data_IF_496409255622
#
_entry.id   IF_496409255622
#
_cell.length_a   1.000
_cell.length_b   1.000
_cell.length_c   1.000
_cell.angle_alpha   90.00
_cell.angle_beta   90.00
_cell.angle_gamma   90.00
#
_symmetry.space_group_name_H-M   'P 1'
#
loop_
_entity.id
_entity.type
_entity.pdbx_description
1 polymer ?
#
# COMPACT_ATOMS: atom_id res chain seq x y z
N UNK A 1 -25.87 17.05 -7.15
CA UNK A 1 -24.36 17.57 -7.31
C UNK A 1 -23.38 17.33 -8.60
N UNK A 2 -23.16 16.01 -8.96
CA UNK A 2 -22.46 15.75 -10.50
C UNK A 2 -22.99 16.23 -11.14
N UNK A 3 -24.56 16.08 -11.49
CA UNK A 3 -24.78 16.90 -12.84
C UNK A 3 -25.34 18.78 -12.62
N UNK A 4 -25.03 18.97 -11.23
CA UNK A 4 -24.70 20.56 -10.89
C UNK A 4 -23.51 21.27 -11.34
N UNK A 5 -22.34 20.13 -11.60
CA UNK A 5 -20.80 19.71 -11.69
C UNK A 5 -20.67 19.99 -13.29
N UNK A 6 -21.52 18.97 -14.07
CA UNK A 6 -21.58 18.76 -15.30
C UNK A 6 -20.63 18.19 -15.81
N UNK A 7 -19.05 18.59 -15.24
CA UNK A 7 -17.72 17.86 -15.67
C UNK A 7 -17.34 16.27 -15.46
N UNK A 8 -16.88 15.81 -16.17
CA UNK A 8 -16.29 14.44 -16.23
C UNK A 8 -15.42 14.17 -14.99
N UNK A 9 -14.50 15.25 -14.66
CA UNK A 9 -13.28 15.44 -13.79
C UNK A 9 -13.63 15.71 -12.54
N UNK A 10 -15.36 16.68 -12.26
CA UNK A 10 -15.40 17.45 -11.29
C UNK A 10 -14.74 18.58 -11.01
N UNK A 11 -14.12 19.35 -11.98
CA UNK A 11 -13.84 20.31 -12.23
C UNK A 11 -14.26 21.90 -11.65
N UNK A 12 -15.12 21.80 -12.08
CA UNK A 12 -16.21 23.26 -11.75
C UNK A 12 -16.57 23.23 -10.52
N UNK A 13 -16.66 22.34 -9.72
CA UNK A 13 -16.82 22.80 -7.79
C UNK A 13 -15.66 22.18 -7.55
N UNK A 14 -14.52 21.61 -8.05
CA UNK A 14 -13.80 20.18 -6.79
C UNK A 14 -14.67 18.51 -6.93
N UNK A 15 -13.44 17.87 -6.95
CA UNK A 15 -13.71 16.55 -6.28
C UNK A 15 -13.98 16.80 -4.48
N UNK A 16 -12.89 17.09 -4.31
CA UNK A 16 -13.16 17.39 -2.77
C UNK A 16 -14.40 18.62 -2.40
N UNK A 17 -14.71 19.11 -2.52
CA UNK A 17 -15.74 20.22 -2.32
C UNK A 17 -16.87 19.12 -2.51
N UNK A 18 -17.39 18.25 -3.45
CA UNK A 18 -18.26 17.21 -3.77
C UNK A 18 -18.01 16.23 -2.93
N UNK A 19 -17.28 15.65 -2.41
CA UNK A 19 -16.89 14.92 -1.41
C UNK A 19 -17.08 14.94 -0.11
N UNK A 20 -17.10 16.02 0.35
CA UNK A 20 -17.44 16.61 1.70
C UNK A 20 -18.57 16.78 2.23
N UNK A 21 -19.70 16.67 1.07
CA UNK A 21 -21.02 17.03 1.02
C UNK A 21 -21.28 15.90 0.84
N UNK A 22 -21.09 15.42 -0.15
CA UNK A 22 -21.17 13.66 -0.19
C UNK A 22 -21.27 12.40 1.28
N UNK A 23 -20.37 13.04 2.02
CA UNK A 23 -19.78 11.84 3.08
C UNK A 23 -20.73 12.37 4.17
N UNK A 24 -20.93 14.10 4.05
CA UNK A 24 -21.83 14.33 5.45
C UNK A 24 -23.46 14.28 4.97
N UNK A 25 -23.88 13.72 3.92
CA UNK A 25 -24.91 13.55 3.72
C UNK A 25 -25.02 12.15 4.30
N UNK A 26 -23.94 11.18 3.54
CA UNK A 26 -24.01 10.02 3.96
C UNK A 26 -24.25 9.61 5.77
N UNK A 27 -23.13 10.34 6.47
CA UNK A 27 -23.04 10.61 7.93
C UNK A 27 -25.29 10.81 8.64
N UNK A 28 -25.35 12.36 7.95
CA UNK A 28 -26.82 12.32 8.26
C UNK A 28 -27.75 11.25 7.86
N UNK A 29 -27.92 11.06 6.93
CA UNK A 29 -29.00 9.79 6.50
C UNK A 29 -28.37 8.69 7.75
N UNK A 30 -27.50 8.21 8.37
CA UNK A 30 -27.64 7.40 9.11
C UNK A 30 -28.22 7.31 10.57
N UNK A 31 -27.75 8.49 11.12
CA UNK A 31 -28.65 9.27 12.14
C UNK A 31 -30.05 9.10 12.12
N UNK A 32 -30.33 9.91 10.96
CA UNK A 32 -31.90 9.55 10.66
C UNK A 32 -32.46 8.83 10.99
N UNK A 33 -31.55 7.59 10.44
CA UNK A 33 -32.05 6.05 10.30
C UNK A 33 -31.70 5.36 11.80
N UNK A 34 -31.21 6.08 12.65
CA UNK A 34 -30.86 5.29 13.88
C UNK A 34 -29.82 4.05 13.67
N UNK A 35 -29.22 4.04 12.88
CA UNK A 35 -27.96 3.06 12.44
C UNK A 35 -26.78 3.64 12.41
N UNK A 36 -25.73 2.87 13.05
CA UNK A 36 -24.49 2.87 12.42
C UNK A 36 -23.91 3.43 11.05
N UNK A 37 -22.80 4.06 10.90
CA UNK A 37 -22.63 4.51 9.66
C UNK A 37 -22.39 3.29 8.15
N UNK A 38 -21.44 2.17 9.25
CA UNK A 38 -21.08 1.22 8.12
C UNK A 38 -22.25 0.09 7.89
N UNK A 39 -23.47 0.56 8.78
CA UNK A 39 -24.61 -0.60 8.45
C UNK A 39 -25.33 0.25 7.64
N UNK A 40 -25.30 1.64 7.48
CA UNK A 40 -26.09 2.84 6.44
C UNK A 40 -25.24 2.09 5.00
N UNK A 41 -23.91 2.55 5.13
CA UNK A 41 -22.91 2.35 3.79
C UNK A 41 -23.40 0.70 3.07
N UNK A 42 -23.34 -0.45 4.25
CA UNK A 42 -23.67 -1.51 3.59
C UNK A 42 -25.03 -1.40 3.12
N UNK A 43 -26.47 -0.94 3.34
CA UNK A 43 -27.41 -0.50 3.20
C UNK A 43 -27.48 0.01 1.78
N UNK A 44 -26.67 0.92 1.56
CA UNK A 44 -26.36 1.65 0.22
C UNK A 44 -25.89 1.04 -0.57
N UNK A 45 -24.78 -0.08 -0.33
CA UNK A 45 -24.28 -0.49 -1.40
C UNK A 45 -24.77 -2.27 -1.39
N UNK A 46 -26.37 -2.73 -0.54
CA UNK A 46 -26.97 -3.86 -0.98
C UNK A 46 -26.19 -5.04 -0.28
N UNK A 47 -25.59 -4.71 0.50
CA UNK A 47 -24.62 -5.87 1.28
C UNK A 47 -25.36 -6.31 2.92
N UNK A 48 -26.14 -7.46 2.57
CA UNK A 48 -26.80 -7.64 3.89
C UNK A 48 -25.94 -8.10 5.22
N UNK A 49 -24.96 -8.40 4.68
CA UNK A 49 -23.73 -8.30 5.99
C UNK A 49 -22.93 -7.64 5.68
N UNK A 50 -22.30 -7.48 7.05
CA UNK A 50 -21.17 -6.83 6.99
C UNK A 50 -19.78 -7.76 7.16
N UNK A 51 -18.69 -7.57 7.42
CA UNK A 51 -17.38 -8.00 7.42
C UNK A 51 -16.12 -7.38 8.05
N UNK A 52 -15.78 -7.19 8.77
CA UNK A 52 -14.70 -7.19 9.10
C UNK A 52 -13.58 -7.58 8.06
N UNK A 53 -12.35 -6.30 7.71
CA UNK A 53 -11.60 -6.60 7.23
C UNK A 53 -10.37 -7.06 7.77
N UNK A 54 -9.50 -7.65 6.67
CA UNK A 54 -8.37 -7.91 7.22
C UNK A 54 -7.36 -6.84 7.03
N UNK A 55 -6.68 -6.18 8.34
CA UNK A 55 -6.00 -4.51 8.51
C UNK A 55 -4.31 -5.02 7.53
N UNK A 56 -4.15 -4.26 6.67
CA UNK A 56 -3.16 -3.97 6.23
C UNK A 56 -2.01 -2.92 6.53
N UNK A 57 -1.29 -3.16 7.25
CA UNK A 57 -0.50 -2.25 8.03
C UNK A 57 0.70 -2.05 7.61
N UNK A 58 0.71 -0.62 6.98
CA UNK A 58 2.17 -0.26 6.67
C UNK A 58 3.22 0.12 7.48
N UNK A 59 4.03 -0.66 7.38
CA UNK A 59 5.18 -0.52 8.50
C UNK A 59 6.86 -0.36 8.29
N UNK A 60 6.72 0.04 6.80
CA UNK A 60 8.25 0.29 6.44
C UNK A 60 7.70 1.16 5.34
N UNK A 61 8.22 2.38 5.17
CA UNK A 61 8.07 3.48 4.38
C UNK A 61 9.06 3.76 3.26
N UNK A 62 9.01 3.64 2.21
CA UNK A 62 9.87 4.26 1.04
C UNK A 62 8.87 5.06 0.11
N UNK A 63 9.45 4.74 -1.23
CA UNK A 63 8.71 5.86 -2.16
C UNK A 63 9.16 7.44 -1.88
N UNK A 64 7.57 7.92 -2.35
CA UNK A 64 7.60 9.68 -1.87
C UNK A 64 7.16 9.67 -0.99
N UNK A 65 7.00 8.73 0.21
CA UNK A 65 6.34 8.68 1.67
C UNK A 65 7.44 8.86 2.79
N UNK A 66 8.67 8.61 2.26
CA UNK A 66 10.03 8.89 3.10
C UNK A 66 10.98 9.69 2.19
N UNK A 67 12.01 9.91 3.56
CA UNK A 67 12.82 10.70 2.79
C UNK A 67 14.48 9.68 2.95
N UNK A 68 14.40 8.26 2.73
CA UNK A 68 15.39 7.31 2.25
C UNK A 68 15.41 6.72 0.82
N UNK A 69 16.44 5.71 0.30
CA UNK A 69 16.41 6.07 -0.89
C UNK A 69 15.84 4.88 -1.46
N UNK A 70 15.19 4.52 -0.47
CA UNK A 70 14.11 3.12 -1.03
C UNK A 70 13.32 3.46 -1.65
N UNK A 71 13.11 2.36 -3.00
CA UNK A 71 12.01 3.40 -4.23
C UNK A 71 10.47 2.76 -3.94
N UNK A 72 10.40 1.33 -3.49
CA UNK A 72 8.50 1.26 -3.52
C UNK A 72 8.45 1.70 -2.15
N UNK A 73 6.61 2.03 -2.35
CA UNK A 73 6.63 3.13 -1.24
C UNK A 73 6.08 2.67 -0.27
N UNK A 74 5.55 0.98 0.23
CA UNK A 74 4.59 0.58 0.73
C UNK A 74 5.10 -0.72 1.19
N UNK A 75 5.86 -1.09 2.18
CA UNK A 75 5.99 -3.00 3.11
C UNK A 75 5.36 -2.79 3.92
N UNK A 76 4.06 -3.82 4.10
CA UNK A 76 3.16 -3.82 4.50
C UNK A 76 3.08 -5.39 5.17
N UNK A 77 2.30 -5.39 6.40
CA UNK A 77 2.16 -6.67 7.15
C UNK A 77 0.48 -7.35 6.92
N UNK A 78 -0.03 -8.05 6.84
CA UNK A 78 -1.36 -8.72 7.15
C UNK A 78 -1.80 -10.01 7.55
N UNK A 79 -2.33 -9.36 9.30
CA UNK A 79 -2.49 -10.90 10.01
C UNK A 79 -3.26 -11.21 9.49
N UNK A 80 -3.52 -12.48 7.96
CA UNK A 80 -5.06 -13.16 7.95
C UNK A 80 -5.04 -14.39 8.38
N UNK A 81 -4.10 -14.91 9.35
CA UNK A 81 -4.54 -15.84 10.30
C UNK A 81 -4.82 -15.55 11.68
N UNK A 82 -5.56 -14.10 11.95
CA UNK A 82 -5.79 -14.10 12.91
C UNK A 82 -7.24 -14.59 13.01
N UNK A 83 -8.16 -15.12 14.06
CA UNK A 83 -9.59 -15.06 14.12
C UNK A 83 -10.52 -13.73 14.47
N UNK A 84 -10.05 -12.59 14.96
CA UNK A 84 -10.69 -11.73 14.85
C UNK A 84 -10.12 -10.51 14.75
N UNK A 85 -11.03 -9.19 13.99
CA UNK A 85 -10.04 -8.21 13.78
C UNK A 85 -8.90 -7.64 15.10
N UNK A 86 -9.83 -7.74 16.43
CA UNK A 86 -8.86 -7.39 17.29
C UNK A 86 -7.71 -7.94 17.78
N UNK A 87 -7.75 -9.36 17.58
CA UNK A 87 -6.55 -10.41 17.41
C UNK A 87 -5.57 -9.83 16.16
N UNK A 88 -6.27 -9.38 15.37
CA UNK A 88 -5.46 -8.76 13.96
C UNK A 88 -4.24 -7.57 14.32
N UNK A 89 -5.42 -6.95 14.70
CA UNK A 89 -4.53 -5.20 15.70
C UNK A 89 -3.94 -5.47 16.45
N UNK A 90 -3.72 -6.52 16.96
CA UNK A 90 -2.35 -6.80 18.37
C UNK A 90 -1.28 -7.44 17.85
N UNK A 91 -1.83 -8.37 16.81
CA UNK A 91 -0.81 -8.83 15.81
C UNK A 91 -0.03 -8.47 15.00
N UNK A 92 -0.40 -7.02 14.59
CA UNK A 92 0.25 -6.05 13.55
C UNK A 92 0.99 -5.20 14.94
N UNK A 93 0.65 -4.77 16.10
CA UNK A 93 0.84 -3.89 17.02
C UNK A 93 2.49 -4.47 17.50
N UNK A 94 2.32 -5.90 17.76
CA UNK A 94 3.39 -7.00 18.19
C UNK A 94 4.47 -6.47 17.56
N UNK A 95 4.62 -7.11 15.77
CA UNK A 95 5.19 -6.93 15.04
C UNK A 95 6.23 -6.09 14.94
N UNK A 96 5.06 -4.57 14.42
CA UNK A 96 5.42 -3.01 14.14
C UNK A 96 6.51 -2.72 15.24
N UNK A 97 6.35 -2.90 16.64
CA UNK A 97 7.34 -2.86 17.79
C UNK A 97 8.57 -3.66 18.01
N UNK A 98 8.27 -4.90 17.39
CA UNK A 98 9.82 -6.15 17.06
C UNK A 98 10.26 -5.46 16.23
N UNK A 99 9.46 -4.94 14.99
CA UNK A 99 9.97 -4.33 13.88
C UNK A 99 11.26 -3.37 13.84
N UNK A 100 10.30 -2.19 15.36
CA UNK A 100 11.34 -1.27 14.97
C UNK A 100 12.76 -1.41 16.03
N UNK A 101 12.73 -2.62 17.09
CA UNK A 101 13.98 -3.32 18.04
C UNK A 101 14.75 -3.56 16.50
N UNK A 102 14.11 -4.26 15.62
CA UNK A 102 15.26 -5.01 14.38
C UNK A 102 15.95 -4.00 13.77
N UNK A 103 15.14 -2.96 13.09
CA UNK A 103 15.41 -1.77 12.30
C UNK A 103 16.69 -0.92 13.97
N UNK A 104 16.40 -0.77 14.52
CA UNK A 104 17.06 0.04 15.94
C UNK A 104 18.54 -0.50 16.02
N UNK A 105 18.36 -2.25 16.12
CA UNK A 105 19.85 -2.82 16.13
C UNK A 105 20.90 -3.12 14.89
N UNK A 106 19.53 -2.73 13.62
CA UNK A 106 20.98 -2.84 12.73
C UNK A 106 21.57 -1.90 11.98
N UNK A 107 20.23 -0.69 11.85
CA UNK A 107 20.61 0.82 11.53
C UNK A 107 21.12 1.70 12.67
N UNK A 108 20.64 1.32 14.35
CA UNK A 108 20.88 2.65 14.69
C UNK A 108 19.64 3.52 15.14
N UNK A 109 19.43 4.28 16.48
CA UNK A 109 18.02 4.60 17.04
C UNK A 109 17.75 5.88 16.19
N UNK A 110 18.47 6.39 15.21
CA UNK A 110 18.09 6.99 14.11
C UNK A 110 16.79 6.53 12.71
N UNK A 111 17.24 5.34 12.44
CA UNK A 111 16.20 4.91 11.79
C UNK A 111 15.23 4.28 12.08
N UNK A 112 14.29 4.86 13.08
CA UNK A 112 13.28 4.26 14.16
C UNK A 112 12.32 5.52 13.43
N UNK A 113 12.91 6.70 13.12
CA UNK A 113 11.80 7.28 12.50
C UNK A 113 10.34 7.33 11.61
N UNK A 114 9.28 7.97 11.78
CA UNK A 114 8.41 7.12 11.08
C UNK A 114 8.23 7.81 9.79
N UNK A 115 7.45 7.68 8.90
CA UNK A 115 7.48 8.44 7.52
C UNK A 115 5.64 8.68 7.64
N UNK A 116 5.11 9.42 6.77
CA UNK A 116 3.45 10.29 6.44
C UNK A 116 2.83 9.36 7.18
N UNK A 117 2.83 7.78 6.91
CA UNK A 117 1.89 6.75 7.37
C UNK A 117 2.46 6.38 8.81
N UNK A 118 3.12 6.63 9.59
CA UNK A 118 3.71 5.66 10.51
C UNK A 118 4.37 4.83 10.64
N UNK A 119 4.68 3.86 9.23
CA UNK A 119 5.74 3.34 9.25
C UNK A 119 7.05 3.61 9.38
N UNK A 120 7.85 2.49 9.93
CA UNK A 120 9.57 3.09 9.76
C UNK A 120 10.00 3.60 8.42
N UNK A 121 11.16 4.40 8.41
CA UNK A 121 11.71 5.18 7.24
C UNK A 121 13.30 4.71 7.37
N UNK A 122 13.69 3.07 7.53
CA UNK A 122 15.20 3.61 7.75
C UNK A 122 16.20 3.39 6.34
N UNK A 123 16.80 4.12 6.28
CA UNK A 123 17.77 4.66 5.29
C UNK A 123 18.32 3.43 4.23
N UNK A 124 17.54 2.41 3.59
CA UNK A 124 17.96 1.37 3.08
C UNK A 124 17.77 1.58 1.67
N UNK A 125 18.38 1.12 0.37
CA UNK A 125 17.95 1.34 -0.82
C UNK A 125 17.57 -0.14 -1.60
N UNK A 126 17.72 -1.05 -1.03
CA UNK A 126 17.19 -2.43 -1.55
C UNK A 126 16.12 -2.51 -0.98
N UNK A 127 15.17 -3.19 -2.18
CA UNK A 127 13.75 -3.33 -1.77
C UNK A 127 13.57 -4.69 -0.72
N UNK A 128 14.97 -5.68 -1.61
CA UNK A 128 14.63 -6.85 -0.85
C UNK A 128 14.74 -6.77 0.96
N UNK A 129 16.01 -5.86 1.28
CA UNK A 129 16.62 -5.53 2.67
C UNK A 129 15.42 -4.90 3.34
N UNK A 130 14.13 -4.16 2.82
CA UNK A 130 12.85 -4.02 3.85
C UNK A 130 11.92 -5.74 3.73
N UNK A 131 11.97 -6.53 2.98
CA UNK A 131 11.18 -7.77 3.15
C UNK A 131 12.08 -8.76 4.24
N UNK A 132 13.18 -8.43 4.03
CA UNK A 132 14.07 -9.07 5.42
C UNK A 132 14.21 -8.62 6.87
N UNK A 133 13.75 -7.54 6.88
CA UNK A 133 13.22 -6.72 8.07
C UNK A 133 12.32 -7.07 8.86
N UNK A 134 11.43 -7.40 7.56
CA UNK A 134 9.45 -7.75 7.90
C UNK A 134 9.82 -9.43 8.19
N UNK A 135 10.48 -10.14 7.43
CA UNK A 135 10.52 -11.47 8.00
C UNK A 135 11.16 -11.45 9.38
N UNK A 136 12.20 -10.83 9.34
CA UNK A 136 12.66 -11.41 10.92
C UNK A 136 12.04 -10.46 11.93
N UNK A 137 11.31 -9.28 11.84
CA UNK A 137 10.29 -8.73 12.83
C UNK A 137 9.01 -9.99 12.98
N UNK A 138 8.57 -10.32 12.43
CA UNK A 138 7.35 -11.63 11.87
C UNK A 138 8.21 -12.55 13.04
N UNK A 139 9.45 -13.09 12.64
CA UNK A 139 9.95 -14.45 13.26
C UNK A 139 9.72 -14.14 14.72
N UNK A 140 10.70 -13.06 14.92
CA UNK A 140 10.80 -12.44 16.54
C UNK A 140 9.69 -12.26 17.54
N UNK A 141 8.53 -12.02 16.50
CA UNK A 141 6.96 -11.66 17.02
C UNK A 141 6.48 -13.22 17.57
N UNK A 142 6.86 -14.12 16.81
CA UNK A 142 5.96 -15.45 16.79
C UNK A 142 4.99 -15.51 16.09
N UNK A 143 5.12 -15.08 14.81
CA UNK A 143 3.39 -14.78 13.79
C UNK A 143 3.92 -15.37 11.89
N UNK A 144 5.42 -16.15 11.84
CA UNK A 144 5.43 -16.67 10.83
C UNK A 144 4.33 -17.09 10.19
N UNK A 145 3.47 -17.88 10.96
CA UNK A 145 2.16 -18.53 9.74
C UNK A 145 1.12 -17.95 9.74
N UNK A 146 0.72 -16.71 10.55
CA UNK A 146 -0.14 -16.08 10.97
C UNK A 146 -0.47 -14.57 9.74
N UNK A 147 0.76 -14.51 9.02
CA UNK A 147 0.75 -13.03 8.88
C UNK A 147 1.57 -13.60 7.07
N UNK A 148 1.00 -12.29 5.82
CA UNK A 148 1.31 -12.57 4.93
C UNK A 148 1.63 -10.76 5.00
N UNK A 149 3.11 -10.57 3.85
CA UNK A 149 3.23 -9.44 3.20
C UNK A 149 2.93 -8.94 1.86
N UNK A 150 2.03 -7.57 2.07
CA UNK A 150 1.65 -6.77 0.80
C UNK A 150 2.49 -5.89 0.77
N UNK A 151 2.40 -5.28 -1.06
CA UNK A 151 3.91 -4.40 -1.15
C UNK A 151 2.32 -3.20 -2.43
N UNK A 152 2.55 -2.23 -1.41
CA UNK A 152 2.29 -1.12 -3.02
C UNK A 152 3.59 -0.12 -3.63
N UNK A 153 3.97 -0.98 -4.36
CA UNK A 153 5.21 -0.46 -5.13
C UNK A 153 5.47 1.39 -5.35
N UNK A 154 3.71 1.59 -5.97
CA UNK A 154 3.95 2.87 -6.88
C UNK A 154 4.93 3.19 -8.21
N UNK A 155 4.91 2.47 -8.76
CA UNK A 155 6.24 1.83 -9.59
C UNK A 155 5.74 3.32 -10.98
N UNK A 156 4.98 3.97 -10.93
CA UNK A 156 4.89 5.22 -11.74
C UNK A 156 5.76 6.42 -11.64
N UNK A 157 5.49 6.56 -10.10
CA UNK A 157 6.44 7.56 -9.22
C UNK A 157 8.22 7.55 -9.80
N UNK A 158 8.42 6.12 -10.69
CA UNK A 158 10.00 5.71 -10.71
C UNK A 158 10.02 5.50 -12.31
N UNK A 159 9.22 5.17 -12.84
CA UNK A 159 8.81 5.01 -14.31
C UNK A 159 10.16 6.39 -15.54
N UNK A 160 10.30 6.28 -16.05
CA UNK A 160 11.40 6.77 -16.86
C UNK A 160 11.45 6.28 -18.13
N UNK A 161 11.06 6.56 -19.20
CA UNK A 161 11.03 6.26 -20.70
C UNK A 161 10.89 4.82 -21.15
N UNK A 162 10.13 4.31 -20.46
CA UNK A 162 10.18 2.59 -20.71
C UNK A 162 10.43 1.90 -19.93
N UNK A 163 10.91 2.16 -18.93
CA UNK A 163 12.06 1.79 -17.64
C UNK A 163 11.46 2.32 -16.37
N UNK A 164 12.42 1.31 -15.35
CA UNK A 164 12.13 1.75 -14.24
C UNK A 164 13.48 2.26 -13.13
N UNK A 165 13.47 2.93 -12.39
CA UNK A 165 14.44 4.04 -11.65
C UNK A 165 14.39 3.14 -10.13
N UNK A 166 15.17 2.04 -9.87
CA UNK A 166 15.01 1.86 -8.03
C UNK A 166 16.10 2.62 -7.12
N UNK A 167 16.45 3.47 -7.80
CA UNK A 167 17.50 4.68 -6.70
C UNK A 167 16.68 6.22 -7.44
N UNK A 168 15.54 6.50 -7.69
CA UNK A 168 14.58 7.50 -8.58
C UNK A 168 14.98 8.55 -7.60
N UNK A 169 15.39 8.60 -6.05
CA UNK A 169 15.50 9.34 -4.77
C UNK A 169 17.17 10.18 -5.22
N UNK A 170 18.15 9.35 -5.73
CA UNK A 170 18.99 9.69 -5.91
C UNK A 170 19.38 10.17 -7.20
N UNK A 171 20.52 11.05 -7.93
CA UNK A 171 20.69 11.51 -8.72
C UNK A 171 20.84 10.77 -10.27
N UNK A 172 20.22 11.42 -11.16
CA UNK A 172 19.55 10.24 -12.13
C UNK A 172 20.89 9.83 -13.01
N UNK A 173 20.73 8.49 -13.28
CA UNK A 173 21.07 7.58 -14.01
C UNK A 173 20.49 6.46 -14.90
N UNK A 174 20.54 6.97 -16.21
CA UNK A 174 19.90 5.84 -16.81
C UNK A 174 20.60 5.11 -17.40
N UNK A 175 21.82 4.49 -16.59
CA UNK A 175 22.25 3.11 -16.63
C UNK A 175 22.02 2.17 -15.47
N UNK A 176 21.24 3.20 -14.55
CA UNK A 176 20.55 1.90 -13.71
C UNK A 176 19.47 1.44 -13.82
N UNK A 177 18.63 1.79 -15.18
CA UNK A 177 17.61 1.90 -15.04
C UNK A 177 17.10 0.15 -15.81
N UNK A 178 15.83 -0.78 -15.02
CA UNK A 178 15.39 -1.84 -15.73
C UNK A 178 14.56 -1.75 -16.26
N UNK A 179 14.23 -2.90 -17.22
CA UNK A 179 13.17 -3.49 -18.23
C UNK A 179 11.84 -3.82 -17.37
N UNK A 180 10.87 -3.09 -17.83
CA UNK A 180 9.56 -3.99 -17.35
C UNK A 180 9.67 -5.66 -17.27
N UNK A 181 10.77 -6.27 -17.83
CA UNK A 181 10.40 -7.75 -17.09
C UNK A 181 11.60 -7.64 -16.40
N UNK A 182 12.52 -6.98 -16.31
CA UNK A 182 13.58 -7.13 -15.00
C UNK A 182 12.75 -7.10 -13.81
N UNK A 183 11.51 -5.82 -13.87
CA UNK A 183 11.19 -5.25 -12.78
C UNK A 183 10.39 -6.37 -12.63
N UNK A 184 9.24 -7.17 -13.22
CA UNK A 184 9.14 -8.25 -12.66
C UNK A 184 9.08 -10.00 -12.37
N UNK A 185 10.61 -10.03 -13.17
CA UNK A 185 11.26 -11.00 -12.35
C UNK A 185 11.91 -10.98 -11.16
N UNK A 186 12.31 -9.55 -10.84
CA UNK A 186 12.14 -9.26 -8.81
C UNK A 186 11.04 -9.26 -8.42
N UNK A 187 9.42 -9.06 -8.59
CA UNK A 187 8.70 -8.98 -7.94
C UNK A 187 8.29 -10.59 -8.33
N UNK A 188 8.78 -11.68 -9.30
CA UNK A 188 8.62 -12.85 -8.96
C UNK A 188 9.68 -13.53 -8.03
N UNK A 189 10.60 -12.99 -7.78
CA UNK A 189 12.03 -13.20 -6.54
C UNK A 189 11.37 -12.98 -5.43
N UNK A 190 10.59 -11.73 -5.21
CA UNK A 190 9.79 -11.32 -3.86
C UNK A 190 8.66 -12.71 -3.41
N UNK A 191 7.96 -12.96 -4.22
CA UNK A 191 6.68 -14.04 -4.32
C UNK A 191 7.52 -15.24 -4.30
N UNK A 192 8.63 -15.81 -4.33
CA UNK A 192 9.20 -16.56 -4.14
C UNK A 192 9.81 -17.03 -2.93
N UNK A 193 10.39 -16.15 -2.22
CA UNK A 193 11.43 -15.66 -1.53
C UNK A 193 10.78 -15.31 0.52
N UNK A 194 9.74 -14.40 -0.29
CA UNK A 194 8.93 -14.03 1.11
C UNK A 194 7.28 -14.59 0.91
N UNK A 195 6.85 -14.66 1.92
CA UNK A 195 5.50 -15.07 1.93
C UNK A 195 4.53 -13.23 1.68
N UNK A 196 4.77 -13.07 0.21
CA UNK A 196 4.39 -12.39 -0.58
C UNK A 196 2.83 -12.64 -0.93
N UNK A 197 1.66 -12.39 -0.10
CA UNK A 197 0.50 -12.64 -0.62
C UNK A 197 -0.14 -11.91 -1.60
N UNK A 198 -1.48 -12.18 -2.05
CA UNK A 198 -2.49 -11.21 -2.95
C UNK A 198 -3.03 -9.88 -1.79
N UNK A 199 -2.07 -8.91 -1.53
CA UNK A 199 -3.27 -7.72 -0.96
C UNK A 199 -4.09 -7.65 -2.01
N UNK A 200 -5.75 -7.63 -1.49
CA UNK A 200 -6.92 -7.54 -2.71
C UNK A 200 -6.61 -5.66 -2.86
N UNK A 201 -5.62 -4.99 -2.55
CA UNK A 201 -5.01 -3.79 -3.56
C UNK A 201 -4.57 -4.49 -4.45
N UNK A 202 -5.08 -4.04 -5.76
CA UNK A 202 -3.90 -4.61 -7.32
C UNK A 202 -2.71 -3.86 -6.71
N UNK A 203 -1.51 -4.53 -7.21
CA UNK A 203 0.00 -4.59 -7.75
C UNK A 203 -0.48 -3.54 -8.95
N UNK A 204 -1.24 -2.67 -9.61
CA UNK A 204 -1.47 -2.63 -10.87
C UNK A 204 -2.34 -1.20 -11.09
N UNK A 205 -2.75 -0.62 -9.93
CA UNK A 205 -3.81 0.71 -9.67
C UNK A 205 -2.70 1.90 -9.82
N UNK A 206 -1.40 2.34 -10.38
CA UNK A 206 -0.75 3.42 -10.69
C UNK A 206 -0.42 3.32 -12.52
N UNK A 207 -0.32 2.74 -12.46
CA UNK A 207 -0.13 2.83 -14.33
C UNK A 207 -1.89 3.85 -15.07
N UNK A 208 -1.79 4.88 -14.65
CA UNK A 208 -2.56 5.78 -14.93
C UNK A 208 -3.65 5.67 -16.58
N UNK A 209 -4.89 5.79 -16.95
CA UNK A 209 -5.12 5.86 -17.75
C UNK A 209 -4.45 7.16 -18.37
N UNK A 210 -3.33 6.90 -19.77
CA UNK A 210 -2.84 8.01 -20.14
C UNK A 210 -3.98 8.59 -20.99
N UNK A 211 -3.93 10.04 -20.78
CA UNK A 211 -5.16 11.08 -22.04
C UNK A 211 -4.61 10.58 -23.16
N UNK A 212 -5.20 10.85 -24.13
CA UNK A 212 -5.52 10.47 -25.94
C UNK A 212 -4.10 10.47 -26.61
N UNK A 213 -3.25 10.61 -26.53
CA UNK A 213 -2.03 11.37 -26.92
C UNK A 213 -0.47 10.14 -27.00
N UNK A 214 -0.86 8.79 -26.13
CA UNK A 214 0.46 8.01 -26.08
C UNK A 214 0.03 6.75 -26.31
N UNK A 215 1.01 6.12 -27.50
CA UNK A 215 1.04 4.58 -27.63
C UNK A 215 1.48 3.94 -26.17
N UNK A 216 0.23 2.74 -25.95
CA UNK A 216 0.33 2.12 -25.24
C UNK A 216 1.37 1.01 -24.60
N UNK A 217 1.77 0.87 -23.35
CA UNK A 217 2.22 0.06 -22.68
C UNK A 217 1.09 -1.41 -22.56
N UNK A 218 1.09 -2.51 -23.25
CA UNK A 218 0.24 -3.42 -22.70
C UNK A 218 -0.05 -3.29 -20.84
N UNK A 219 -1.15 -4.14 -20.09
CA UNK A 219 -1.22 -4.59 -18.96
C UNK A 219 -1.40 -5.52 -18.74
N UNK A 220 0.39 -6.14 -18.13
CA UNK A 220 0.65 -7.36 -17.16
C UNK A 220 -0.09 -7.31 -16.03
N UNK A 221 -1.54 -7.76 -16.38
CA UNK A 221 -2.58 -8.19 -15.19
C UNK A 221 -1.47 -9.05 -14.44
N UNK A 222 -1.14 -9.54 -13.34
CA UNK A 222 -0.49 -9.87 -12.33
C UNK A 222 -1.65 -10.55 -11.49
N UNK A 223 -2.33 -11.19 -11.62
CA UNK A 223 -2.95 -11.89 -10.32
C UNK A 223 -2.48 -13.45 -10.53
N UNK A 224 -1.99 -13.33 -9.22
CA UNK A 224 -1.57 -14.79 -8.57
C UNK A 224 -2.90 -15.53 -7.81
N UNK A 225 -3.49 -16.34 -8.43
CA UNK A 225 -4.88 -16.63 -8.07
C UNK A 225 -4.11 -18.17 -7.62
N UNK A 226 -4.64 -18.26 -6.01
CA UNK A 226 -4.52 -19.71 -5.91
C UNK A 226 -5.44 -19.98 -4.79
#
# INVERSE_FOLDING_TARGET
>A
MLDMDGTENKSKFGANAILGVSLAVCKAGAAEKGVPLYRHIADLAGNPEVILPVPAFNVINGGSHAGNKLAMQEFMILPVGASTFKEAMRIGAEVYHNLKNVIKEKYGKDATNVGDEGGFAPNILENKEALELLKNAIGKAGYTDKIVIGMDVAASEFYKDGKYDLDFKSPDDPSRYISPDQLADLYKSFVKDYPVGPSRTPLTRTTGRPGPTSPAAPPSRWWATT
#
